data_IF_426887864718
#
_entry.id   IF_426887864718
#
_cell.length_a   1.000
_cell.length_b   1.000
_cell.length_c   1.000
_cell.angle_alpha   90.00
_cell.angle_beta   90.00
_cell.angle_gamma   90.00
#
_symmetry.space_group_name_H-M   'P 1'
#
loop_
_entity.id
_entity.type
_entity.pdbx_description
1 polymer ?
#
# COMPACT_ATOMS: atom_id res chain seq x y z
N UNK A 1 10.61 -2.56 8.50
CA UNK A 1 9.72 -1.70 8.23
C UNK A 1 9.90 -2.14 6.30
N UNK A 2 8.79 -2.28 5.72
CA UNK A 2 8.58 -2.83 5.05
C UNK A 2 9.12 -1.79 3.67
N UNK A 3 9.87 -2.59 2.30
CA UNK A 3 10.66 -1.98 1.40
C UNK A 3 9.55 -0.54 0.55
N UNK A 4 8.25 -0.71 0.69
CA UNK A 4 7.37 0.36 0.13
C UNK A 4 7.25 1.52 1.39
N UNK A 5 7.49 1.41 2.42
CA UNK A 5 7.20 2.56 3.57
C UNK A 5 8.59 3.24 3.75
N UNK A 6 9.94 2.39 3.47
CA UNK A 6 11.37 3.15 3.13
C UNK A 6 11.42 4.01 2.18
N UNK A 7 10.59 3.67 1.26
CA UNK A 7 10.66 4.41 -0.15
C UNK A 7 9.84 5.89 -0.63
N UNK A 8 8.29 5.13 0.66
CA UNK A 8 7.65 6.38 0.88
C UNK A 8 7.96 7.50 1.71
N UNK A 9 8.90 7.03 2.87
CA UNK A 9 9.22 8.12 3.25
C UNK A 9 10.38 9.27 3.06
N UNK A 10 11.23 8.02 2.37
CA UNK A 10 12.60 9.23 1.56
C UNK A 10 11.47 10.19 0.87
N UNK A 11 10.85 9.26 -0.07
CA UNK A 11 9.63 10.62 -1.30
C UNK A 11 9.53 11.68 -0.34
N UNK A 12 8.41 11.27 0.80
CA UNK A 12 8.15 12.31 1.81
C UNK A 12 9.42 13.46 2.21
N UNK A 13 10.36 12.66 2.36
CA UNK A 13 11.24 13.65 3.28
C UNK A 13 12.11 14.62 1.85
N UNK A 14 12.06 14.02 0.84
CA UNK A 14 12.60 14.54 -0.08
C UNK A 14 11.65 15.62 -0.99
N UNK A 15 10.39 15.78 -0.92
CA UNK A 15 9.32 16.57 -1.04
C UNK A 15 9.49 17.83 -0.37
N UNK A 16 9.47 17.54 1.55
CA UNK A 16 9.36 18.32 2.18
C UNK A 16 11.08 19.18 2.27
N UNK A 17 11.86 18.76 1.90
CA UNK A 17 12.72 19.12 1.75
C UNK A 17 12.97 20.33 0.47
N UNK A 18 12.20 19.99 -0.91
CA UNK A 18 12.15 20.96 -1.83
C UNK A 18 10.71 21.89 -1.72
N UNK A 19 9.92 21.54 -0.58
CA UNK A 19 9.20 22.70 -0.43
C UNK A 19 9.66 23.77 0.24
N UNK A 20 10.65 23.60 1.26
CA UNK A 20 11.50 24.33 1.85
C UNK A 20 12.30 25.15 1.34
N UNK A 21 13.11 24.33 0.81
CA UNK A 21 13.97 24.65 -0.65
C UNK A 21 13.02 25.64 -1.72
N UNK A 22 12.16 25.73 -1.60
CA UNK A 22 11.03 26.59 -2.60
C UNK A 22 10.59 27.86 -1.99
N UNK A 23 10.53 27.82 -1.01
CA UNK A 23 9.78 29.15 0.19
C UNK A 23 11.34 29.51 0.57
N UNK A 24 12.05 29.53 1.04
CA UNK A 24 13.60 30.08 1.21
C UNK A 24 14.33 30.56 -0.33
N UNK A 25 13.87 29.71 -1.47
CA UNK A 25 14.17 30.98 -2.86
C UNK A 25 12.85 32.00 -3.25
N UNK A 26 11.55 31.82 -2.94
CA UNK A 26 10.80 32.87 -2.78
C UNK A 26 10.76 33.73 -1.95
N UNK A 27 11.25 33.69 -0.65
CA UNK A 27 11.43 34.73 0.71
C UNK A 27 12.85 35.41 -0.25
N UNK A 28 14.08 34.84 -0.75
CA UNK A 28 15.38 35.32 -1.12
C UNK A 28 14.73 36.54 -2.25
N UNK A 29 13.81 36.39 -3.17
CA UNK A 29 13.56 36.74 -4.03
C UNK A 29 13.29 38.51 -3.98
N UNK A 30 13.90 39.39 -3.82
CA UNK A 30 13.90 40.82 -3.47
C UNK A 30 13.12 41.72 -4.70
N UNK A 31 12.08 41.37 -4.80
CA UNK A 31 10.57 42.20 -6.13
C UNK A 31 9.50 42.12 -4.96
N UNK A 32 9.08 43.34 -5.04
CA UNK A 32 7.98 43.15 -4.50
C UNK A 32 6.69 43.19 -5.11
N UNK A 33 6.56 43.11 -6.43
CA UNK A 33 5.27 42.44 -7.05
C UNK A 33 6.16 41.13 -7.47
N UNK A 34 6.26 40.43 -6.59
CA UNK A 34 6.56 38.93 -7.27
C UNK A 34 5.22 38.13 -6.87
N UNK A 35 4.51 38.50 -5.69
CA UNK A 35 2.83 37.96 -5.14
C UNK A 35 2.00 38.17 -6.64
N UNK A 36 2.25 39.11 -7.55
CA UNK A 36 1.78 40.22 -8.26
C UNK A 36 1.48 39.60 -10.27
N UNK A 37 2.74 38.91 -10.38
CA UNK A 37 3.24 38.23 -11.79
C UNK A 37 2.20 37.67 -12.24
N UNK A 38 1.28 36.52 -11.37
CA UNK A 38 0.52 35.72 -12.53
C UNK A 38 -0.67 36.63 -13.21
N UNK A 39 -0.95 38.24 -12.13
CA UNK A 39 -1.99 39.02 -12.80
C UNK A 39 -1.29 40.09 -13.49
N UNK A 40 0.23 39.97 -14.07
CA UNK A 40 0.95 40.58 -14.97
C UNK A 40 1.06 40.03 -16.56
N UNK A 41 0.20 40.90 -17.54
CA UNK A 41 1.18 40.21 -19.17
C UNK A 41 2.42 39.78 -18.91
N UNK A 42 2.46 38.65 -19.87
CA UNK A 42 4.15 37.80 -19.57
C UNK A 42 5.13 39.25 -20.00
N UNK A 43 4.87 40.05 -21.07
CA UNK A 43 6.10 40.76 -21.13
C UNK A 43 6.62 41.70 -19.86
N UNK A 44 5.91 41.78 -18.65
CA UNK A 44 6.13 42.62 -17.60
C UNK A 44 6.51 41.45 -16.26
N UNK A 45 6.89 40.17 -17.03
CA UNK A 45 7.54 39.24 -15.89
C UNK A 45 8.94 39.67 -15.89
N UNK A 46 9.27 39.68 -14.58
CA UNK A 46 10.56 39.49 -13.97
C UNK A 46 11.58 38.72 -15.15
N UNK A 47 13.01 38.97 -15.60
CA UNK A 47 13.77 38.05 -16.15
C UNK A 47 14.29 37.03 -15.62
N UNK A 48 14.92 36.11 -16.61
CA UNK A 48 14.54 34.93 -16.33
C UNK A 48 15.45 34.59 -15.46
N UNK A 49 17.08 35.62 -15.36
CA UNK A 49 18.22 35.68 -14.39
C UNK A 49 17.44 35.23 -13.37
N UNK A 50 16.78 36.72 -12.70
CA UNK A 50 16.67 37.07 -11.51
C UNK A 50 15.74 35.50 -10.78
N UNK A 51 14.70 35.13 -11.35
CA UNK A 51 13.71 34.23 -11.11
C UNK A 51 14.24 32.68 -11.27
N UNK A 52 15.70 32.58 -11.62
CA UNK A 52 15.90 31.32 -12.44
C UNK A 52 16.48 30.53 -10.87
N UNK A 53 16.68 30.92 -9.70
CA UNK A 53 16.89 30.06 -8.22
C UNK A 53 15.04 29.62 -7.93
N UNK A 54 14.38 30.50 -7.86
CA UNK A 54 13.10 30.20 -7.59
C UNK A 54 12.48 29.21 -8.49
N UNK A 55 12.84 29.19 -10.31
CA UNK A 55 12.33 28.39 -11.01
C UNK A 55 12.90 27.29 -10.80
N UNK A 56 14.07 26.96 -10.75
CA UNK A 56 14.65 25.86 -10.51
C UNK A 56 13.99 25.33 -9.00
N UNK A 57 14.08 25.64 -8.07
CA UNK A 57 13.69 25.17 -6.48
C UNK A 57 12.39 24.83 -7.03
N UNK A 58 10.78 25.51 -7.72
CA UNK A 58 9.69 25.22 -8.16
C UNK A 58 9.51 24.07 -8.75
N UNK A 59 10.62 23.87 -10.06
CA UNK A 59 10.70 22.57 -11.18
C UNK A 59 11.34 21.30 -9.86
N UNK A 60 12.26 21.15 -9.12
CA UNK A 60 12.62 20.64 -7.88
C UNK A 60 11.34 19.83 -7.31
N UNK A 61 10.46 20.74 -6.64
CA UNK A 61 8.94 20.49 -5.80
C UNK A 61 8.00 19.82 -6.74
N UNK A 62 8.27 20.32 -7.79
CA UNK A 62 7.21 19.71 -8.91
C UNK A 62 7.51 18.01 -9.48
N UNK A 63 8.66 17.91 -9.81
CA UNK A 63 9.51 16.31 -9.55
C UNK A 63 9.72 15.23 -8.32
N UNK A 64 9.65 16.16 -7.69
CA UNK A 64 9.18 15.61 -5.51
C UNK A 64 7.84 15.14 -5.92
N UNK A 65 6.96 16.46 -5.85
CA UNK A 65 5.50 15.98 -5.98
C UNK A 65 5.38 14.08 -6.87
N UNK A 66 6.03 14.32 -7.64
CA UNK A 66 5.73 13.43 -9.12
C UNK A 66 5.96 12.19 -8.53
N UNK A 67 7.08 12.29 -8.16
CA UNK A 67 7.59 11.08 -7.69
C UNK A 67 6.55 10.34 -6.32
N UNK A 68 6.43 11.14 -5.37
CA UNK A 68 5.55 10.45 -4.55
C UNK A 68 4.13 10.05 -5.44
N UNK A 69 3.75 10.97 -6.07
CA UNK A 69 2.19 10.45 -7.02
C UNK A 69 2.28 9.41 -7.24
N UNK A 70 3.49 9.34 -8.29
CA UNK A 70 4.05 7.58 -8.95
C UNK A 70 4.01 6.79 -7.70
N UNK A 71 4.83 6.71 -6.77
CA UNK A 71 4.95 5.50 -6.09
C UNK A 71 3.86 5.18 -5.26
N UNK A 72 2.48 6.11 -4.97
CA UNK A 72 1.08 5.63 -4.69
C UNK A 72 0.47 5.17 -5.52
N UNK A 73 0.77 5.71 -6.78
CA UNK A 73 -0.13 5.11 -7.83
C UNK A 73 0.33 3.67 -8.26
N UNK A 74 1.67 3.67 -8.34
CA UNK A 74 2.23 1.92 -8.48
C UNK A 74 1.76 0.90 -7.06
N UNK A 75 1.71 1.98 -6.30
CA UNK A 75 1.33 0.80 -5.10
C UNK A 75 -0.30 0.64 -4.69
N UNK A 76 -0.85 1.79 -5.52
CA UNK A 76 -2.45 1.46 -5.76
C UNK A 76 -2.79 0.00 -6.90
N UNK A 77 -2.17 0.09 -7.59
CA UNK A 77 -1.76 -1.07 -9.17
C UNK A 77 -1.44 -2.00 -8.53
N UNK A 78 -0.58 -2.39 -7.55
CA UNK A 78 0.02 -3.69 -7.40
C UNK A 78 -0.79 -4.30 -6.47
N UNK A 79 -1.77 -3.29 -5.29
CA UNK A 79 -2.76 -3.98 -4.49
C UNK A 79 -4.27 -4.54 -5.39
N UNK A 80 -4.34 -3.59 -6.34
CA UNK A 80 -5.46 -4.10 -7.15
C UNK A 80 -5.58 -5.15 -7.77
N UNK A 81 -4.24 -5.67 -8.38
CA UNK A 81 -3.86 -6.68 -8.62
C UNK A 81 -3.58 -8.19 -7.70
N UNK A 82 -2.91 -7.82 -6.72
CA UNK A 82 -2.68 -8.93 -5.75
C UNK A 82 -4.47 -8.66 -4.80
N UNK A 83 -5.64 -8.29 -5.21
CA UNK A 83 -6.73 -8.68 -4.70
C UNK A 83 -7.14 -9.43 -6.16
N UNK A 84 -7.36 -9.23 -7.08
CA UNK A 84 -7.98 -9.30 -8.09
C UNK A 84 -6.94 -11.06 -8.75
N UNK A 85 -6.02 -11.59 -8.08
CA UNK A 85 -5.46 -12.27 -8.05
C UNK A 85 -5.85 -13.37 -6.38
N UNK A 86 -6.42 -13.14 -5.71
CA UNK A 86 -6.83 -13.71 -4.97
C UNK A 86 -8.17 -14.07 -5.12
N UNK A 87 -9.00 -13.25 -5.53
CA UNK A 87 -10.32 -13.48 -5.71
C UNK A 87 -10.60 -14.15 -7.13
N UNK A 88 -9.47 -14.94 -8.11
CA UNK A 88 -9.46 -15.14 -9.13
C UNK A 88 -9.01 -17.07 -8.47
N UNK A 89 -8.12 -17.02 -7.52
CA UNK A 89 -7.97 -17.95 -6.93
C UNK A 89 -9.08 -18.84 -6.10
N UNK A 90 -10.04 -18.10 -5.30
CA UNK A 90 -11.09 -17.88 -4.78
C UNK A 90 -12.20 -18.64 -5.81
N UNK A 91 -12.08 -18.50 -6.36
CA UNK A 91 -13.25 -18.68 -7.58
C UNK A 91 -12.55 -19.68 -8.13
N UNK A 92 -11.40 -20.55 -8.57
CA UNK A 92 -11.03 -21.48 -8.54
C UNK A 92 -11.25 -22.77 -7.73
N UNK A 93 -11.27 -22.11 -6.52
CA UNK A 93 -11.47 -22.87 -5.50
C UNK A 93 -13.05 -23.35 -5.43
N UNK A 94 -14.05 -22.45 -5.87
CA UNK A 94 -15.52 -22.46 -5.94
C UNK A 94 -15.45 -23.39 -6.86
N UNK A 95 -14.82 -23.61 -7.73
CA UNK A 95 -14.93 -23.85 -9.08
C UNK A 95 -14.17 -25.25 -9.21
N UNK A 96 -13.33 -26.11 -7.80
CA UNK A 96 -13.07 -27.16 -7.94
C UNK A 96 -13.83 -28.02 -7.88
N UNK A 97 -14.61 -28.97 -8.86
CA UNK A 97 -15.28 -29.64 -8.83
C UNK A 97 -15.01 -30.59 -7.52
N UNK A 98 -15.74 -30.88 -6.50
CA UNK A 98 -15.70 -31.71 -5.25
C UNK A 98 -15.83 -32.62 -6.38
N UNK A 99 -14.24 -33.35 -6.52
CA UNK A 99 -14.45 -35.17 -6.44
C UNK A 99 -14.68 -35.43 -5.35
N UNK A 100 -15.90 -36.44 -5.12
CA UNK A 100 -16.29 -37.21 -4.24
C UNK A 100 -14.74 -37.92 -3.78
N UNK A 101 -14.48 -37.50 -2.83
CA UNK A 101 -13.35 -38.49 -2.55
C UNK A 101 -13.49 -39.52 -1.87
N UNK A 102 -13.63 -40.61 -2.69
CA UNK A 102 -14.06 -41.75 -2.72
C UNK A 102 -13.59 -42.54 -1.76
N UNK A 103 -13.80 -42.33 -0.42
CA UNK A 103 -13.58 -43.13 0.75
C UNK A 103 -13.54 -44.70 0.24
N UNK A 104 -12.46 -45.07 -0.37
CA UNK A 104 -12.36 -46.43 0.03
C UNK A 104 -13.03 -47.20 1.00
N UNK A 105 -14.03 -47.96 1.37
CA UNK A 105 -14.58 -48.38 2.48
C UNK A 105 -13.50 -49.14 3.38
N UNK A 106 -12.64 -48.54 4.27
CA UNK A 106 -11.94 -48.67 5.29
C UNK A 106 -12.73 -50.29 5.43
N UNK A 107 -11.68 -51.97 5.12
CA UNK A 107 -12.93 -52.75 5.47
C UNK A 107 -13.47 -53.23 6.89
N UNK A 108 -14.46 -53.51 7.24
CA UNK A 108 -14.55 -54.78 8.11
C UNK A 108 -13.98 -54.22 9.18
N UNK A 109 -14.80 -53.37 9.85
CA UNK A 109 -13.99 -53.50 11.94
C UNK A 109 -14.63 -54.56 12.50
N UNK A 110 -14.07 -55.78 12.25
CA UNK A 110 -15.00 -56.91 13.02
C UNK A 110 -15.40 -56.17 14.95
N UNK A 111 -16.75 -56.62 14.27
CA UNK A 111 -17.77 -56.61 15.82
C UNK A 111 -16.98 -57.39 17.16
N UNK A 112 -16.43 -56.59 17.63
CA UNK A 112 -15.81 -57.41 19.27
C UNK A 112 -14.76 -56.38 19.74
N UNK A 113 -14.03 -55.13 19.27
CA UNK A 113 -13.40 -54.66 19.35
C UNK A 113 -13.53 -53.65 20.71
N UNK A 114 -14.60 -53.07 20.82
CA UNK A 114 -15.04 -52.26 22.37
C UNK A 114 -15.92 -52.83 23.43
N UNK A 115 -15.36 -54.07 23.76
CA UNK A 115 -15.75 -54.46 24.69
C UNK A 115 -14.38 -54.69 26.09
N UNK A 116 -14.50 -53.15 26.45
CA UNK A 116 -13.81 -52.95 27.15
C UNK A 116 -14.37 -50.97 27.65
N UNK A 117 -14.37 -50.44 28.37
CA UNK A 117 -14.92 -50.92 30.14
C UNK A 117 -16.04 -50.28 30.32
N UNK A 118 -17.24 -50.60 30.56
CA UNK A 118 -18.33 -50.43 31.01
C UNK A 118 -18.69 -50.79 32.69
N UNK A 119 -17.61 -51.05 33.28
CA UNK A 119 -17.67 -50.88 34.50
C UNK A 119 -16.96 -49.88 35.72
N UNK A 120 -16.59 -48.64 34.98
CA UNK A 120 -16.56 -47.33 36.05
C UNK A 120 -16.95 -46.43 36.40
N UNK A 121 -18.86 -46.66 36.09
CA UNK A 121 -19.50 -45.72 36.45
C UNK A 121 -20.54 -46.01 36.95
N UNK A 122 -20.56 -47.28 37.99
CA UNK A 122 -21.80 -47.56 38.35
C UNK A 122 -21.51 -47.62 40.43
N UNK A 123 -20.17 -47.52 40.35
CA UNK A 123 -19.86 -47.35 41.86
C UNK A 123 -19.78 -45.93 42.44
N UNK A 124 -20.37 -45.54 42.65
CA UNK A 124 -20.76 -44.04 43.50
C UNK A 124 -21.36 -44.24 44.57
N UNK A 125 -21.20 -44.42 45.99
CA UNK A 125 -21.76 -45.57 46.65
C UNK A 125 -22.92 -44.41 47.31
N UNK A 126 -23.79 -45.11 47.52
CA UNK A 126 -25.10 -45.32 48.64
C UNK A 126 -24.42 -46.24 49.92
N UNK A 127 -24.06 -45.31 51.03
CA UNK A 127 -24.27 -46.04 52.67
C UNK A 127 -23.24 -45.22 52.97
#
# INVERSE_FOLDING_TARGET
MNQWETDFTKAVAALEIAYDTDVRAYATLKDDSKSSWGLKPVPMWPEAVKTSPMARARAALVAAEEAVRTLIARRSVALRQARERRAMLHDRVAFAPTMPMMLEPVGAIPAGLFAFERDRLQGAGRH
#
